data_IF_848485401700
#
_entry.id   IF_848485401700
#
_cell.length_a   1.000
_cell.length_b   1.000
_cell.length_c   1.000
_cell.angle_alpha   90.00
_cell.angle_beta   90.00
_cell.angle_gamma   90.00
#
_symmetry.space_group_name_H-M   'P 1'
#
loop_
_entity.id
_entity.type
_entity.pdbx_description
1 polymer ?
#
# COMPACT_ATOMS: atom_id res chain seq x y z
N UNK A 1 -4.23 -6.72 7.57
CA UNK A 1 -5.59 -7.80 7.17
C UNK A 1 -5.44 -8.01 5.78
N UNK A 2 -4.77 -9.55 5.09
CA UNK A 2 -3.70 -9.72 4.39
C UNK A 2 -4.63 -10.17 2.96
N UNK A 3 -5.51 -10.69 3.28
CA UNK A 3 -6.57 -11.80 2.25
C UNK A 3 -7.94 -11.34 2.29
N UNK A 4 -7.50 -10.02 1.17
CA UNK A 4 -9.19 -9.11 0.90
C UNK A 4 -8.98 -9.45 -0.18
N UNK A 5 -10.17 -10.56 -0.81
CA UNK A 5 -11.23 -10.67 -2.52
C UNK A 5 -9.64 -11.41 -2.32
N UNK A 6 -9.24 -12.61 -1.47
CA UNK A 6 -8.96 -13.81 -1.99
C UNK A 6 -8.01 -14.36 -2.99
N UNK A 7 -9.05 -14.58 -4.03
CA UNK A 7 -9.39 -15.29 -5.08
C UNK A 7 -8.42 -15.00 -5.92
N UNK A 8 -8.96 -13.22 -6.52
CA UNK A 8 -7.98 -12.75 -7.15
C UNK A 8 -6.48 -12.37 -6.70
N UNK A 9 -5.95 -12.28 -5.14
CA UNK A 9 -5.14 -12.05 -4.94
C UNK A 9 -4.27 -13.02 -5.01
N UNK A 10 -4.59 -14.48 -4.92
CA UNK A 10 -3.85 -15.30 -4.93
C UNK A 10 -3.75 -15.68 -6.33
N UNK A 11 -4.35 -15.43 -7.19
CA UNK A 11 -3.93 -15.67 -8.91
C UNK A 11 -3.20 -14.28 -9.43
N UNK A 12 -3.25 -13.44 -8.88
CA UNK A 12 -2.19 -12.27 -8.78
C UNK A 12 -0.83 -12.38 -8.27
N UNK A 13 -1.13 -12.92 -7.00
CA UNK A 13 0.09 -13.65 -6.08
C UNK A 13 0.93 -14.48 -6.96
N UNK A 14 0.33 -15.83 -8.09
CA UNK A 14 0.83 -17.04 -9.06
C UNK A 14 1.65 -15.71 -10.03
N UNK A 15 0.88 -15.03 -10.14
CA UNK A 15 1.68 -14.37 -11.98
C UNK A 15 2.67 -12.85 -11.60
N UNK A 16 2.69 -12.33 -10.42
CA UNK A 16 3.57 -11.77 -9.96
C UNK A 16 5.13 -12.46 -9.89
N UNK A 17 4.59 -13.47 -8.64
CA UNK A 17 6.05 -14.15 -8.71
C UNK A 17 6.14 -14.95 -9.58
N UNK A 18 5.07 -15.95 -9.86
CA UNK A 18 5.66 -16.81 -11.01
C UNK A 18 5.66 -17.90 -10.72
N UNK A 19 5.23 -18.29 -9.67
CA UNK A 19 4.41 -19.66 -8.82
C UNK A 19 3.73 -19.22 -6.88
N UNK A 20 4.08 -20.03 -6.63
CA UNK A 20 4.13 -20.10 -5.03
C UNK A 20 5.04 -19.72 -4.49
N UNK A 21 5.54 -17.82 -3.57
CA UNK A 21 6.46 -18.29 -2.56
C UNK A 21 6.65 -19.42 -1.81
N UNK A 22 7.37 -19.31 -0.88
CA UNK A 22 7.74 -20.35 0.40
C UNK A 22 7.03 -20.15 1.21
N UNK A 23 6.51 -18.95 1.14
CA UNK A 23 5.19 -18.45 2.61
C UNK A 23 4.26 -19.53 1.97
N UNK A 24 3.58 -20.20 0.84
CA UNK A 24 2.69 -20.62 0.55
C UNK A 24 2.85 -22.64 0.64
N UNK A 25 3.93 -22.50 1.37
CA UNK A 25 3.99 -23.89 1.19
C UNK A 25 3.03 -24.90 1.91
N UNK A 26 2.50 -24.61 3.33
CA UNK A 26 1.20 -25.55 3.88
C UNK A 26 0.27 -25.04 3.66
N UNK A 27 -0.29 -24.00 2.74
CA UNK A 27 -1.40 -24.35 1.77
C UNK A 27 -1.31 -25.21 0.62
N UNK A 28 -0.24 -24.94 -0.31
CA UNK A 28 0.07 -26.07 -1.50
C UNK A 28 0.13 -27.50 -0.95
N UNK A 29 0.67 -28.02 0.14
CA UNK A 29 0.43 -29.13 1.10
C UNK A 29 -0.45 -29.70 1.32
N UNK A 30 -1.79 -28.86 1.48
CA UNK A 30 -2.73 -28.99 1.83
C UNK A 30 -3.82 -28.87 0.15
N UNK A 31 -3.34 -29.17 -0.50
CA UNK A 31 -3.77 -28.61 -1.96
C UNK A 31 -4.69 -27.62 -1.94
N UNK A 32 -4.53 -26.26 -1.24
CA UNK A 32 -5.60 -25.36 -1.38
C UNK A 32 -5.10 -24.40 -2.32
N UNK A 33 -4.20 -24.53 -3.02
CA UNK A 33 -3.19 -23.39 -4.19
C UNK A 33 -4.23 -24.38 -5.35
N UNK A 34 -4.44 -25.46 -5.19
CA UNK A 34 -4.99 -26.39 -6.54
C UNK A 34 -6.13 -25.99 -6.51
N UNK A 35 -7.18 -25.74 -5.54
CA UNK A 35 -8.34 -25.16 -5.56
C UNK A 35 -9.31 -24.12 -5.46
N UNK A 36 -8.33 -22.98 -6.19
CA UNK A 36 -8.92 -21.38 -5.70
C UNK A 36 -9.86 -21.32 -6.64
N UNK A 37 -9.87 -21.84 -7.61
CA UNK A 37 -11.09 -21.93 -8.97
C UNK A 37 -12.78 -23.04 -8.59
N UNK A 38 -12.44 -23.37 -7.95
CA UNK A 38 -13.65 -24.29 -7.38
C UNK A 38 -14.51 -23.90 -6.26
N UNK A 39 -15.59 -24.40 -6.29
CA UNK A 39 -16.84 -23.93 -5.51
C UNK A 39 -16.76 -24.22 -4.53
N UNK A 40 -15.85 -25.15 -3.67
CA UNK A 40 -15.71 -25.85 -2.43
C UNK A 40 -14.60 -24.31 -1.66
N UNK A 41 -13.50 -23.78 -2.53
CA UNK A 41 -12.59 -22.88 -2.37
C UNK A 41 -13.36 -21.31 -1.85
N UNK A 42 -14.80 -21.32 -2.79
CA UNK A 42 -15.61 -20.08 -3.01
C UNK A 42 -15.94 -20.15 -1.40
N UNK A 43 -16.64 -21.53 -1.57
CA UNK A 43 -18.02 -21.48 0.08
C UNK A 43 -16.91 -20.96 1.74
N UNK A 44 -15.73 -21.51 1.37
CA UNK A 44 -14.69 -21.14 2.40
C UNK A 44 -14.04 -19.69 2.53
N UNK A 45 -13.86 -19.08 1.23
CA UNK A 45 -13.61 -17.53 1.07
C UNK A 45 -15.12 -17.20 1.78
N UNK A 46 -16.47 -17.39 1.93
CA UNK A 46 -17.61 -16.46 1.93
C UNK A 46 -17.57 -17.05 3.78
N UNK A 47 -16.85 -18.01 4.42
CA UNK A 47 -16.47 -18.05 5.95
C UNK A 47 -15.10 -16.75 6.27
N UNK A 48 -14.35 -17.31 5.84
CA UNK A 48 -13.08 -16.79 6.28
C UNK A 48 -12.28 -15.27 5.29
N UNK A 49 -13.19 -14.84 4.47
CA UNK A 49 -12.49 -13.57 3.94
C UNK A 49 -13.05 -12.66 4.12
N UNK A 50 -12.50 -12.07 4.88
CA UNK A 50 -12.70 -10.34 5.59
C UNK A 50 -13.27 -9.64 4.33
N UNK A 51 -13.25 -9.74 3.03
CA UNK A 51 -13.50 -9.19 1.67
C UNK A 51 -15.19 -9.47 1.68
N UNK A 52 -15.50 -10.90 2.06
CA UNK A 52 -17.02 -11.18 1.34
C UNK A 52 -18.24 -10.26 2.54
N UNK A 53 -17.32 -9.67 4.05
CA UNK A 53 -17.85 -8.95 5.43
C UNK A 53 -17.21 -7.42 5.15
N UNK A 54 -17.09 -6.78 3.80
CA UNK A 54 -16.42 -5.68 3.97
C UNK A 54 -17.54 -4.74 4.09
N UNK A 55 -18.87 -4.47 4.10
CA UNK A 55 -20.00 -3.97 4.30
C UNK A 55 -19.92 -3.53 5.84
N UNK A 56 -20.07 -4.64 6.71
CA UNK A 56 -19.63 -4.51 8.32
C UNK A 56 -18.26 -4.09 8.92
N UNK A 57 -17.25 -3.54 7.66
CA UNK A 57 -15.96 -2.92 8.09
C UNK A 57 -16.04 -1.72 8.00
N UNK A 58 -16.97 -0.92 8.76
CA UNK A 58 -17.22 0.12 9.47
C UNK A 58 -16.71 1.83 9.95
N UNK A 59 -15.44 0.56 10.30
CA UNK A 59 -14.46 1.36 11.07
C UNK A 59 -13.73 2.22 10.91
N UNK A 60 -12.91 3.38 10.53
CA UNK A 60 -11.66 3.56 10.38
C UNK A 60 -10.56 2.35 9.86
N UNK A 61 -9.81 2.18 8.79
CA UNK A 61 -8.40 1.08 8.81
C UNK A 61 -7.67 1.91 8.25
N UNK A 62 -6.08 2.14 9.20
CA UNK A 62 -4.91 1.82 8.55
C UNK A 62 -4.17 0.17 8.05
N UNK A 63 -4.26 0.40 6.38
CA UNK A 63 -3.74 -0.78 5.93
C UNK A 63 -2.04 -0.71 5.93
N UNK A 64 -1.22 -1.47 6.72
CA UNK A 64 0.01 -1.56 6.01
C UNK A 64 0.53 -2.82 5.73
N UNK A 65 1.04 -2.74 4.48
CA UNK A 65 1.65 -3.48 3.67
C UNK A 65 2.95 -3.49 3.59
N UNK A 66 4.21 -4.70 3.81
CA UNK A 66 5.48 -4.27 3.21
C UNK A 66 5.71 -4.54 1.98
N UNK A 67 6.64 -3.48 1.11
CA UNK A 67 7.09 -3.46 -0.26
C UNK A 67 7.90 -4.72 -0.88
N UNK A 68 8.23 -5.23 0.42
CA UNK A 68 9.38 -6.60 -0.39
C UNK A 68 8.48 -8.03 0.59
N UNK A 69 7.02 -8.16 0.28
CA UNK A 69 6.59 -8.87 1.43
C UNK A 69 6.76 -10.21 0.21
N UNK A 70 6.72 -11.47 1.21
CA UNK A 70 6.89 -13.19 0.32
C UNK A 70 5.65 -13.43 0.46
N UNK A 71 4.61 -12.90 1.07
CA UNK A 71 3.41 -13.67 1.30
C UNK A 71 2.64 -12.89 0.38
N UNK A 72 2.43 -11.69 0.64
CA UNK A 72 1.25 -10.37 -0.19
C UNK A 72 1.87 -9.49 -1.44
N UNK A 73 1.41 -9.67 -2.41
CA UNK A 73 2.07 -8.57 -3.46
C UNK A 73 1.91 -7.48 -2.97
N UNK A 74 2.71 -6.30 -3.51
CA UNK A 74 2.72 -5.00 -2.84
C UNK A 74 1.46 -4.33 -3.70
N UNK A 75 0.78 -4.61 -4.52
CA UNK A 75 -0.02 -4.16 -5.62
C UNK A 75 -1.58 -4.72 -4.82
N UNK A 76 -1.80 -5.83 -4.13
CA UNK A 76 -2.90 -6.58 -3.79
C UNK A 76 -4.24 -5.25 -3.50
N UNK A 77 -4.15 -4.52 -2.84
CA UNK A 77 -5.33 -3.33 -2.70
C UNK A 77 -5.86 -3.00 -3.79
N UNK A 78 -5.22 -3.19 -4.96
CA UNK A 78 -6.29 -2.97 -6.42
C UNK A 78 -7.06 -4.46 -6.37
N UNK A 79 -7.52 -5.11 -6.12
CA UNK A 79 -8.76 -6.08 -5.73
C UNK A 79 -9.95 -6.06 -4.60
N UNK A 80 -9.60 -5.00 -4.25
CA UNK A 80 -10.24 -4.55 -3.17
C UNK A 80 -10.80 -3.07 -2.21
N UNK A 81 -9.54 -2.20 -2.70
CA UNK A 81 -9.57 -1.58 -1.79
C UNK A 81 -10.71 -0.38 -2.37
N UNK A 82 -11.11 0.05 -3.57
CA UNK A 82 -12.41 0.34 -4.02
C UNK A 82 -14.07 -0.15 -3.94
N UNK A 83 -13.61 -1.67 -3.04
CA UNK A 83 -15.03 -1.87 -2.88
C UNK A 83 -15.03 -2.02 -2.06
N UNK A 84 -14.53 -1.16 -0.79
CA UNK A 84 -14.82 -1.27 0.61
C UNK A 84 -15.45 0.01 0.80
N UNK A 85 -16.76 0.12 1.39
CA UNK A 85 -17.46 1.71 1.80
C UNK A 85 -16.63 2.29 2.43
N UNK A 86 -16.97 3.26 1.60
CA UNK A 86 -16.55 4.71 2.01
C UNK A 86 -14.46 5.10 1.98
N UNK A 87 -14.26 3.65 1.50
CA UNK A 87 -12.72 3.75 1.44
C UNK A 87 -11.45 4.68 1.52
N UNK A 88 -12.11 5.85 0.72
CA UNK A 88 -11.13 7.39 0.68
C UNK A 88 -11.77 7.91 1.58
N UNK A 89 -12.65 7.82 2.32
CA UNK A 89 -12.61 8.51 3.62
C UNK A 89 -12.72 8.07 5.00
N UNK A 90 -12.67 6.63 5.14
CA UNK A 90 -12.15 5.89 6.09
C UNK A 90 -11.01 5.17 6.21
N UNK A 91 -10.46 5.20 5.43
CA UNK A 91 -8.97 4.18 4.81
C UNK A 91 -8.17 4.91 4.71
N UNK A 92 -6.48 4.79 5.04
CA UNK A 92 -5.35 4.61 4.71
C UNK A 92 -4.84 3.67 4.53
N UNK A 93 -3.81 3.83 3.31
CA UNK A 93 -3.26 2.70 3.30
C UNK A 93 -1.35 3.13 3.44
N UNK A 94 -0.69 2.41 4.36
CA UNK A 94 0.67 2.85 4.10
C UNK A 94 1.63 1.11 3.41
N UNK A 95 2.35 1.65 2.85
CA UNK A 95 3.56 0.98 1.79
C UNK A 95 4.55 0.94 2.70
N UNK A 96 5.32 0.20 3.57
CA UNK A 96 6.34 0.33 4.15
C UNK A 96 7.64 -0.01 2.87
N UNK A 97 8.31 0.56 2.72
CA UNK A 97 9.53 0.49 1.65
C UNK A 97 10.67 -0.53 2.77
N UNK A 98 11.28 -1.73 2.11
CA UNK A 98 12.17 -2.68 2.80
C UNK A 98 11.21 -3.25 3.46
N UNK A 99 10.45 -3.63 3.94
CA UNK A 99 9.69 -3.85 4.99
C UNK A 99 9.10 -5.67 4.22
N UNK A 100 9.40 -6.49 4.80
CA UNK A 100 8.82 -8.09 4.71
C UNK A 100 7.75 -8.55 5.29
N UNK A 101 6.93 -9.19 5.42
CA UNK A 101 5.46 -9.76 5.84
C UNK A 101 5.34 -9.39 7.08
N UNK A 102 6.76 -10.05 8.22
CA UNK A 102 6.33 -8.73 9.84
C UNK A 102 6.72 -7.82 9.88
N UNK A 103 6.68 -7.04 8.64
CA UNK A 103 7.31 -5.39 9.16
C UNK A 103 8.38 -5.26 10.08
N UNK A 104 8.80 -6.09 10.49
CA UNK A 104 9.95 -5.69 11.02
C UNK A 104 10.90 -5.19 10.61
N UNK A 105 11.88 -5.34 9.57
CA UNK A 105 12.92 -4.77 8.84
C UNK A 105 12.12 -2.64 8.45
N UNK A 106 10.66 -2.59 8.34
CA UNK A 106 10.20 -1.43 8.30
C UNK A 106 9.68 -0.68 9.27
N UNK A 107 9.78 -1.24 10.32
CA UNK A 107 9.43 -1.18 11.69
C UNK A 107 9.42 0.45 12.43
N UNK A 108 10.38 1.03 12.14
CA UNK A 108 10.60 2.25 12.76
C UNK A 108 10.39 3.13 11.17
N UNK A 109 9.54 2.97 10.15
CA UNK A 109 8.93 3.79 9.97
C UNK A 109 7.07 3.70 9.63
N UNK A 110 7.26 2.18 10.51
CA UNK A 110 6.01 2.17 10.64
C UNK A 110 5.48 3.00 11.97
N UNK A 111 6.06 2.32 13.03
CA UNK A 111 5.44 2.70 13.82
C UNK A 111 4.91 4.52 14.59
N UNK A 112 5.93 5.29 13.94
CA UNK A 112 5.67 6.77 13.91
C UNK A 112 4.25 6.88 13.32
N UNK A 113 4.14 6.30 12.02
CA UNK A 113 2.40 6.37 11.24
C UNK A 113 1.47 6.02 12.35
N UNK A 114 1.92 4.70 12.52
CA UNK A 114 0.35 4.29 13.45
C UNK A 114 0.50 5.23 14.59
N UNK A 115 1.35 5.37 15.63
CA UNK A 115 0.96 6.31 16.78
C UNK A 115 0.48 7.66 16.52
N UNK A 116 0.85 7.81 15.25
CA UNK A 116 -0.06 9.80 14.80
C UNK A 116 -1.59 9.39 14.38
N UNK A 117 -1.32 8.26 13.06
CA UNK A 117 -3.09 7.67 13.39
C UNK A 117 -3.89 7.03 14.49
N UNK A 118 -3.07 6.66 15.11
CA UNK A 118 -3.83 5.99 16.33
C UNK A 118 -4.40 7.20 17.31
N UNK A 119 -3.29 8.19 17.56
CA UNK A 119 -3.49 9.02 18.96
C UNK A 119 -4.55 9.79 18.19
N UNK A 120 -4.65 10.57 17.08
CA UNK A 120 -5.29 11.39 15.92
C UNK A 120 -6.87 10.42 16.03
N UNK A 121 -7.16 9.63 16.28
CA UNK A 121 -8.41 9.00 16.25
C UNK A 121 -9.05 8.71 17.57
N UNK A 122 -8.02 8.53 18.57
CA UNK A 122 -8.39 8.49 20.28
C UNK A 122 -8.60 10.09 20.66
N UNK A 123 -7.88 10.94 19.96
CA UNK A 123 -8.11 12.63 20.58
C UNK A 123 -9.30 13.03 19.64
N UNK A 124 -9.82 12.41 18.60
CA UNK A 124 -10.97 12.45 17.65
C UNK A 124 -12.00 11.81 18.69
N UNK A 125 -12.27 10.85 18.67
CA UNK A 125 -13.21 9.76 19.53
C UNK A 125 -13.79 10.36 20.90
N UNK A 126 -12.89 11.12 21.64
CA UNK A 126 -12.68 12.16 23.23
C UNK A 126 -13.94 13.15 22.45
N UNK A 127 -13.26 13.81 21.35
CA UNK A 127 -14.25 14.94 21.02
C UNK A 127 -15.96 14.57 20.66
N UNK A 128 -15.87 13.75 20.13
CA UNK A 128 -17.29 13.05 19.54
C UNK A 128 -18.41 12.39 20.66
N UNK A 129 -17.41 11.37 21.82
CA UNK A 129 -18.38 11.36 22.84
C UNK A 129 -18.92 12.08 23.98
N UNK A 130 -18.69 13.60 23.41
CA UNK A 130 -19.47 14.72 24.51
C UNK A 130 -20.28 15.19 23.55
N UNK A 131 -20.74 14.62 22.13
CA UNK A 131 -21.71 15.18 21.39
C UNK A 131 -23.16 14.01 21.52
N UNK A 132 -22.60 12.63 21.87
CA UNK A 132 -23.81 11.95 22.99
C UNK A 132 -24.73 11.82 21.06
N UNK A 133 -24.62 11.34 20.25
CA UNK A 133 -25.44 10.78 19.78
C UNK A 133 -25.94 9.54 19.31
N UNK A 134 -26.88 8.81 19.31
CA UNK A 134 -27.01 7.40 19.53
C UNK A 134 -27.08 7.15 18.04
N UNK A 135 -26.36 5.98 17.96
CA UNK A 135 -26.22 5.34 16.49
C UNK A 135 -27.30 4.42 16.61
N UNK A 136 -28.34 4.76 15.28
CA UNK A 136 -29.68 3.47 15.44
C UNK A 136 -29.54 2.81 14.10
N UNK A 137 -28.77 3.24 13.11
CA UNK A 137 -28.48 2.47 11.64
C UNK A 137 -26.88 2.40 11.44
N UNK A 138 -27.12 1.93 10.59
CA UNK A 138 -25.78 1.13 9.84
C UNK A 138 -24.82 2.43 8.82
N UNK A 139 -26.26 3.08 8.68
CA UNK A 139 -25.97 4.32 7.87
C UNK A 139 -25.48 5.68 9.18
N UNK A 140 -25.84 6.05 10.54
CA UNK A 140 -25.40 6.36 11.31
C UNK A 140 -24.14 6.07 11.53
N UNK A 141 -23.13 4.81 11.50
CA UNK A 141 -22.36 4.08 12.27
C UNK A 141 -21.08 4.57 10.81
N UNK A 142 -21.52 4.45 9.67
CA UNK A 142 -20.65 5.19 8.63
C UNK A 142 -20.65 6.47 8.72
N UNK A 143 -21.62 7.12 9.51
CA UNK A 143 -21.64 8.81 9.18
C UNK A 143 -20.64 8.81 10.38
N UNK A 144 -20.57 8.43 11.22
CA UNK A 144 -19.51 8.41 12.42
C UNK A 144 -18.41 8.09 12.18
N UNK A 145 -18.06 7.58 11.59
CA UNK A 145 -16.75 7.52 10.99
C UNK A 145 -16.00 7.71 9.65
N UNK A 146 -17.05 8.56 9.39
CA UNK A 146 -16.37 9.61 8.76
C UNK A 146 -16.02 11.06 9.09
N UNK A 147 -17.00 11.01 9.96
CA UNK A 147 -16.39 12.79 11.29
C UNK A 147 -15.93 12.10 12.12
N UNK A 148 -15.29 10.61 12.45
CA UNK A 148 -14.47 10.91 13.23
C UNK A 148 -13.24 10.90 12.31
N UNK A 149 -13.05 10.48 11.08
CA UNK A 149 -11.70 10.98 10.45
C UNK A 149 -11.38 12.82 10.17
N UNK A 150 -12.96 13.33 9.83
CA UNK A 150 -12.84 14.72 9.72
C UNK A 150 -12.15 15.27 10.65
N UNK A 151 -12.89 14.59 12.14
CA UNK A 151 -12.12 15.34 12.83
C UNK A 151 -10.93 15.12 13.98
N UNK A 152 -10.21 14.17 13.18
CA UNK A 152 -8.63 13.17 13.45
C UNK A 152 -8.09 14.63 12.91
N UNK A 153 -8.51 14.68 11.33
CA UNK A 153 -8.13 15.75 10.49
C UNK A 153 -6.56 14.94 9.52
N UNK A 154 -6.96 13.38 9.27
CA UNK A 154 -6.28 12.37 8.99
C UNK A 154 -5.97 13.16 7.48
N UNK A 155 -4.99 13.51 6.91
CA UNK A 155 -4.74 14.05 5.25
C UNK A 155 -5.74 12.86 4.60
N UNK A 156 -5.90 13.50 3.33
CA UNK A 156 -6.65 12.90 2.48
C UNK A 156 -5.49 12.82 1.28
N UNK A 157 -4.98 11.78 0.84
CA UNK A 157 -3.88 11.97 -0.10
C UNK A 157 -4.38 10.63 -1.46
N UNK A 158 -4.57 11.06 -2.85
CA UNK A 158 -4.80 10.66 -3.98
C UNK A 158 -3.61 10.58 -5.16
N UNK A 159 -3.53 9.88 -5.86
CA UNK A 159 -2.53 9.72 -6.74
C UNK A 159 -2.66 9.33 -8.61
N UNK A 160 -2.35 9.76 -9.68
CA UNK A 160 -2.72 9.17 -10.92
C UNK A 160 -1.16 9.43 -11.25
N UNK A 161 -1.18 8.55 -12.49
CA UNK A 161 -0.10 7.90 -13.13
C UNK A 161 -0.41 8.25 -14.26
N UNK A 162 0.33 9.14 -15.66
CA UNK A 162 -0.09 9.68 -16.33
C UNK A 162 0.63 8.52 -17.59
N UNK A 163 -0.40 7.92 -18.60
CA UNK A 163 0.37 6.69 -19.02
C UNK A 163 0.92 6.96 -19.85
N UNK A 164 1.16 8.45 -20.74
CA UNK A 164 2.06 8.50 -21.90
C UNK A 164 3.66 8.62 -21.68
N UNK A 165 3.87 9.28 -19.96
CA UNK A 165 5.05 10.17 -19.57
C UNK A 165 5.53 9.46 -18.35
N UNK A 166 4.47 8.95 -17.76
CA UNK A 166 5.23 8.00 -16.61
C UNK A 166 4.82 8.79 -15.17
N UNK A 167 4.45 10.07 -15.28
CA UNK A 167 4.78 11.31 -14.35
C UNK A 167 3.21 10.33 -13.36
N UNK A 168 4.07 10.64 -11.76
CA UNK A 168 2.76 10.56 -10.75
C UNK A 168 2.57 11.70 -10.17
N UNK A 169 1.33 12.21 -10.26
CA UNK A 169 0.52 13.26 -10.19
C UNK A 169 -0.35 12.97 -8.86
N UNK A 170 0.28 13.75 -7.46
CA UNK A 170 -0.55 13.19 -6.11
C UNK A 170 -0.83 14.62 -6.18
N UNK A 171 -2.12 14.58 -4.88
CA UNK A 171 -2.80 15.09 -4.45
C UNK A 171 -3.11 15.06 -3.52
N UNK A 172 -2.98 16.45 -2.26
CA UNK A 172 -3.44 16.38 -1.01
C UNK A 172 -4.41 17.30 -0.16
N UNK A 173 -5.26 17.09 0.38
CA UNK A 173 -5.79 18.18 0.96
C UNK A 173 -4.85 19.12 2.05
N UNK A 174 -3.83 18.70 2.62
CA UNK A 174 -3.01 19.13 3.68
C UNK A 174 -1.53 19.23 3.06
N UNK A 175 -1.23 20.16 3.02
CA UNK A 175 0.44 20.65 2.20
C UNK A 175 1.15 19.54 3.48
N UNK A 176 2.36 18.73 2.21
CA UNK A 176 3.10 18.10 3.30
C UNK A 176 4.33 18.82 3.79
N UNK A 177 5.27 18.00 4.59
CA UNK A 177 6.50 18.52 4.86
C UNK A 177 7.52 18.37 4.37
N UNK A 178 7.38 17.27 3.96
CA UNK A 178 8.30 16.45 2.99
C UNK A 178 7.25 15.43 1.86
N UNK A 179 8.49 14.82 0.78
CA UNK A 179 7.72 13.96 0.09
C UNK A 179 8.89 13.51 -0.34
N UNK A 180 8.82 12.26 0.12
CA UNK A 180 9.99 11.43 -0.86
C UNK A 180 9.22 10.09 -1.52
N UNK A 181 10.38 10.00 -2.23
CA UNK A 181 10.00 8.67 -3.52
C UNK A 181 10.98 8.12 -3.48
N UNK A 182 10.32 6.39 -3.42
CA UNK A 182 10.91 5.48 -3.29
C UNK A 182 10.66 4.33 -4.51
N UNK A 183 11.55 4.19 -5.21
CA UNK A 183 11.93 3.07 -6.15
C UNK A 183 12.93 1.97 -6.31
N UNK A 184 12.48 0.90 -6.65
CA UNK A 184 12.64 -0.17 -6.57
C UNK A 184 13.04 -1.20 -7.97
N UNK A 185 14.06 -1.80 -8.42
CA UNK A 185 14.18 -2.51 -9.85
C UNK A 185 13.75 -3.96 -9.05
N UNK A 186 13.13 -4.87 -9.78
CA UNK A 186 12.84 -6.31 -9.55
C UNK A 186 13.80 -7.10 -10.04
N UNK A 187 14.22 -8.04 -9.37
CA UNK A 187 15.32 -9.31 -9.55
C UNK A 187 15.02 -9.86 -11.37
N UNK A 188 15.59 -10.04 -11.85
CA UNK A 188 16.13 -10.68 -13.12
C UNK A 188 15.33 -10.58 -14.52
N UNK A 189 15.23 -11.07 -15.53
CA UNK A 189 15.39 -10.22 -17.14
C UNK A 189 13.44 -10.46 -17.29
N UNK A 190 12.66 -11.51 -16.34
CA UNK A 190 11.22 -11.08 -16.64
C UNK A 190 10.81 -10.28 -16.17
N UNK A 191 9.29 -9.58 -16.80
CA UNK A 191 8.96 -8.20 -16.32
C UNK A 191 8.18 -8.23 -14.85
N UNK A 192 8.32 -9.41 -14.27
CA UNK A 192 7.61 -9.63 -13.00
C UNK A 192 7.50 -8.47 -12.04
N UNK A 193 6.54 -8.39 -11.29
CA UNK A 193 6.66 -7.60 -10.18
C UNK A 193 7.17 -8.00 -8.56
N UNK A 194 8.48 -8.75 -8.93
CA UNK A 194 8.46 -9.48 -7.57
C UNK A 194 9.78 -8.63 -6.90
N UNK A 195 9.70 -8.05 -5.65
CA UNK A 195 10.29 -7.46 -5.11
C UNK A 195 10.67 -8.15 -3.08
N UNK A 196 10.59 -9.39 -3.38
CA UNK A 196 10.62 -10.27 -2.49
C UNK A 196 12.11 -10.27 -1.99
N UNK A 197 12.27 -9.95 -0.57
CA UNK A 197 13.55 -9.87 0.04
C UNK A 197 14.45 -10.84 0.55
N UNK A 198 13.41 -11.61 0.33
CA UNK A 198 13.89 -13.20 0.03
C UNK A 198 12.60 -14.11 -0.39
N UNK A 199 13.77 -15.44 -1.48
CA UNK A 199 13.03 -16.05 -2.25
C UNK A 199 13.83 -17.80 -2.01
N UNK A 200 13.43 -18.40 -2.93
CA UNK A 200 14.33 -20.10 -2.86
C UNK A 200 14.87 -20.11 -4.08
N UNK A 201 15.12 -18.55 -4.78
CA UNK A 201 16.03 -18.90 -6.37
C UNK A 201 17.06 -19.72 -6.07
N UNK A 202 17.32 -20.28 -6.93
CA UNK A 202 18.83 -21.16 -6.85
C UNK A 202 18.67 -21.15 -8.69
N UNK A 203 20.07 -20.39 -8.89
CA UNK A 203 21.23 -19.44 -8.34
C UNK A 203 20.44 -18.66 -7.83
N UNK A 204 20.81 -17.77 -6.75
CA UNK A 204 20.44 -16.78 -6.17
C UNK A 204 21.25 -15.48 -7.06
N UNK A 205 20.43 -14.94 -8.34
CA UNK A 205 20.98 -13.74 -9.05
C UNK A 205 20.87 -12.51 -8.49
N UNK A 206 19.80 -12.37 -7.49
CA UNK A 206 19.88 -10.87 -7.21
C UNK A 206 20.42 -10.42 -5.71
N UNK A 207 21.07 -11.10 -5.21
CA UNK A 207 21.84 -11.00 -3.66
C UNK A 207 22.58 -12.48 -3.68
N UNK A 208 22.54 -13.20 -2.57
CA UNK A 208 23.70 -13.83 -2.22
C UNK A 208 22.34 -14.83 -1.29
N UNK A 209 22.99 -16.52 -1.52
CA UNK A 209 22.33 -17.50 -0.73
C UNK A 209 22.93 -17.17 0.75
N UNK A 210 21.93 -17.54 1.34
CA UNK A 210 21.90 -17.56 3.11
C UNK A 210 22.99 -18.61 3.90
N UNK A 211 24.38 -18.63 4.36
CA UNK A 211 24.74 -19.45 5.24
C UNK A 211 24.22 -20.63 6.01
N UNK A 212 23.72 -21.86 5.71
CA UNK A 212 23.18 -22.93 6.35
C UNK A 212 21.59 -22.87 6.05
N UNK A 213 21.08 -22.28 4.96
CA UNK A 213 19.71 -22.24 4.48
C UNK A 213 19.55 -22.57 2.89
N UNK A 214 18.60 -22.79 2.61
CA UNK A 214 18.01 -22.77 1.26
C UNK A 214 17.53 -21.54 0.73
N UNK A 215 17.66 -20.24 1.29
CA UNK A 215 17.21 -19.33 0.97
C UNK A 215 18.02 -17.86 0.10
N UNK A 216 17.59 -17.99 -0.47
CA UNK A 216 17.86 -16.55 -0.85
C UNK A 216 18.00 -14.92 -0.61
N UNK A 217 18.77 -13.94 -0.10
CA UNK A 217 18.45 -12.65 0.38
C UNK A 217 18.58 -11.58 -0.98
N UNK A 218 17.52 -10.96 -1.42
CA UNK A 218 17.49 -10.27 -2.89
C UNK A 218 18.13 -8.67 -2.64
N UNK A 219 19.19 -8.52 -2.02
CA UNK A 219 19.86 -7.34 -2.01
C UNK A 219 19.37 -5.95 -3.31
N UNK A 220 19.24 -6.64 -4.12
CA UNK A 220 19.07 -6.08 -5.70
C UNK A 220 17.70 -5.27 -5.92
N UNK A 221 16.81 -5.83 -4.79
CA UNK A 221 15.24 -5.30 -5.01
C UNK A 221 15.11 -4.46 -4.18
N UNK A 222 16.33 -3.98 -3.28
CA UNK A 222 15.83 -2.26 -2.05
C UNK A 222 15.50 -1.29 -2.87
N UNK A 223 14.86 -1.26 -2.16
CA UNK A 223 13.90 0.29 -2.44
C UNK A 223 14.93 1.43 -2.12
N UNK A 224 15.09 2.36 -2.74
CA UNK A 224 15.46 3.33 -2.80
C UNK A 224 15.06 4.87 -2.73
N UNK A 225 15.14 5.87 -1.29
CA UNK A 225 14.51 7.17 -1.57
C UNK A 225 15.25 8.23 -2.26
N UNK A 226 14.95 8.67 -3.44
CA UNK A 226 15.71 9.90 -4.42
C UNK A 226 15.50 11.06 -4.09
N UNK A 227 14.05 11.74 -3.70
CA UNK A 227 13.60 12.94 -3.96
C UNK A 227 13.36 13.80 -2.55
N UNK A 228 13.39 14.63 -2.11
CA UNK A 228 12.65 15.27 -1.34
C UNK A 228 12.10 16.67 -1.89
N UNK A 229 10.78 17.07 -1.24
CA UNK A 229 10.36 17.99 -2.07
C UNK A 229 10.78 19.95 -1.61
N UNK A 230 11.27 19.41 -0.58
CA UNK A 230 12.47 20.86 -0.70
C UNK A 230 13.66 21.21 -1.75
N UNK A 231 14.12 19.84 -2.02
CA UNK A 231 15.01 19.94 -3.66
C UNK A 231 14.06 20.14 -4.63
N UNK A 232 12.76 19.98 -4.77
CA UNK A 232 11.62 19.92 -6.30
C UNK A 232 11.57 21.82 -5.79
N UNK A 233 10.84 22.26 -4.81
CA UNK A 233 10.71 23.40 -5.34
C UNK A 233 11.59 24.50 -5.43
N UNK A 234 13.07 24.36 -5.11
CA UNK A 234 14.20 24.38 -5.48
C UNK A 234 14.63 24.70 -7.09
N UNK A 235 14.41 23.20 -7.62
CA UNK A 235 14.88 23.50 -9.25
C UNK A 235 13.66 23.61 -9.70
N UNK A 236 12.26 23.41 -9.53
CA UNK A 236 11.25 24.14 -10.35
C UNK A 236 10.71 25.23 -10.06
N UNK A 237 11.05 26.55 -9.88
CA UNK A 237 10.32 27.89 -9.38
C UNK A 237 9.14 28.08 -10.34
N UNK A 238 9.11 27.41 -11.96
CA UNK A 238 8.09 27.97 -12.65
C UNK A 238 6.56 27.13 -12.55
N UNK A 239 7.16 25.94 -11.88
CA UNK A 239 5.14 25.42 -11.14
C UNK A 239 4.20 26.12 -10.31
N UNK A 240 4.75 27.50 -9.80
CA UNK A 240 4.05 27.93 -9.14
C UNK A 240 2.90 28.68 -10.41
N UNK A 241 3.58 28.97 -11.52
CA UNK A 241 2.48 29.62 -12.09
C UNK A 241 1.30 28.54 -12.77
N UNK A 242 1.68 27.35 -12.61
CA UNK A 242 0.06 26.59 -12.66
C UNK A 242 -0.94 27.01 -11.73
N UNK A 243 -0.49 26.92 -10.37
CA UNK A 243 -1.42 27.14 -9.34
C UNK A 243 -2.38 28.34 -9.28
N UNK A 244 -2.28 28.92 -10.63
CA UNK A 244 -3.50 29.99 -10.50
C UNK A 244 -4.89 29.47 -11.79
N UNK A 245 -4.14 28.60 -12.27
CA UNK A 245 -4.66 28.38 -13.35
C UNK A 245 -6.25 27.34 -13.56
N UNK A 246 -5.83 26.14 -12.55
CA UNK A 246 -6.87 25.59 -12.09
C UNK A 246 -7.61 25.79 -10.98
N UNK A 247 -8.56 26.70 -10.48
CA UNK A 247 -8.95 26.91 -9.28
C UNK A 247 -9.17 25.52 -8.42
N UNK A 248 -8.06 24.40 -8.26
CA UNK A 248 -8.99 23.13 -7.63
C UNK A 248 -7.91 23.73 -5.68
N UNK A 249 -9.23 23.47 -5.38
CA UNK A 249 -8.96 23.54 -3.93
C UNK A 249 -8.16 21.90 -3.25
N UNK A 250 -6.41 22.21 -3.20
CA UNK A 250 -5.92 21.16 -3.06
C UNK A 250 -4.43 21.62 -3.78
N UNK A 251 -3.69 20.81 -2.97
CA UNK A 251 -1.78 20.65 -3.48
C UNK A 251 -1.70 19.99 -3.97
N UNK A 252 -0.95 20.21 -4.95
CA UNK A 252 -0.73 18.96 -6.31
C UNK A 252 0.64 19.43 -6.71
N UNK A 253 0.86 17.84 -6.79
CA UNK A 253 3.04 17.85 -6.94
C UNK A 253 2.70 16.81 -8.35
N UNK A 254 3.80 17.31 -8.93
CA UNK A 254 3.96 16.37 -9.81
C UNK A 254 5.58 15.82 -9.95
N UNK A 255 5.96 14.86 -10.43
CA UNK A 255 7.37 14.51 -10.33
C UNK A 255 7.90 13.88 -11.62
N UNK A 256 8.40 14.25 -12.52
CA UNK A 256 9.27 14.57 -13.58
C UNK A 256 10.36 13.10 -13.61
N UNK A 257 10.74 12.76 -14.47
CA UNK A 257 11.61 12.45 -15.07
C UNK A 257 12.92 11.91 -14.23
N UNK A 258 12.83 11.20 -13.29
CA UNK A 258 14.07 10.43 -12.57
C UNK A 258 14.60 9.44 -13.60
N UNK A 259 15.12 10.46 -14.94
CA UNK A 259 16.73 9.40 -15.50
C UNK A 259 16.43 8.54 -16.02
N UNK A 260 14.84 7.55 -16.01
CA UNK A 260 15.11 6.03 -16.14
C UNK A 260 15.81 6.07 -17.93
N UNK A 261 17.04 5.51 -18.12
CA UNK A 261 17.10 5.44 -19.78
C UNK A 261 16.90 4.16 -20.31
N UNK A 262 16.32 2.95 -19.71
CA UNK A 262 16.17 1.70 -20.36
C UNK A 262 15.20 0.93 -18.99
N UNK A 263 13.57 1.28 -19.59
CA UNK A 263 13.08 -0.44 -19.13
C UNK A 263 12.37 -0.32 -17.37
N UNK A 264 12.44 0.46 -17.08
CA UNK A 264 11.91 1.31 -14.89
C UNK A 264 10.11 0.65 -15.18
N UNK A 265 10.07 -0.56 -15.20
CA UNK A 265 8.74 -0.89 -15.12
C UNK A 265 8.08 -0.55 -13.72
N UNK A 266 8.50 -0.01 -12.64
CA UNK A 266 7.91 -0.21 -11.34
C UNK A 266 8.33 0.85 -10.62
N UNK A 267 7.49 1.92 -10.68
CA UNK A 267 7.20 3.21 -9.44
C UNK A 267 6.39 2.96 -8.37
N UNK A 268 6.88 3.77 -7.49
CA UNK A 268 5.85 3.95 -6.19
C UNK A 268 6.36 4.93 -5.88
N UNK A 269 5.29 5.88 -5.09
CA UNK A 269 5.62 6.72 -4.60
C UNK A 269 4.86 6.61 -3.35
N UNK A 270 5.52 7.09 -1.77
CA UNK A 270 5.34 7.07 -0.42
C UNK A 270 5.50 8.26 -0.19
N UNK A 271 4.10 9.03 0.68
CA UNK A 271 3.86 10.33 1.23
C UNK A 271 3.75 10.01 2.66
N UNK A 272 4.88 10.73 3.37
CA UNK A 272 5.09 10.51 4.78
C UNK A 272 4.68 12.54 5.17
N UNK A 273 3.24 12.44 6.02
CA UNK A 273 3.04 13.34 6.69
C UNK A 273 3.63 13.46 8.18
N UNK A 274 4.65 13.89 8.54
CA UNK A 274 5.79 14.40 9.88
C UNK A 274 4.41 15.71 10.44
#
# INVERSE_FOLDING_TARGET
MDLLNARNNLHHHYQAYGGWSFAFNDYYEMNLTREIDSNEFATLLNIVDPYEFREKLLMPKLVCTGAMDEFFVLDDSYYWWHQMPYADEMNRLIIVPNAEHSQITGFLELLPAFTTWARALLQANSKMEKLKQPLKSIEDRNMRSIQLMELAKIPKISWTVDEVNGDIIVQSDTKPKAVHVWHANSCGLSARRDFRIVNLDDPCLCGFKVPDEELCANLAVLWSAEVSLKMYNQLFPRLKTMHNILGARGNKYRINDLGCSQGCSNWKMDIFFH
#
